data_IF_499806671801
#
_entry.id   IF_499806671801
#
_cell.length_a   1.000
_cell.length_b   1.000
_cell.length_c   1.000
_cell.angle_alpha   90.00
_cell.angle_beta   90.00
_cell.angle_gamma   90.00
#
_symmetry.space_group_name_H-M   'P 1'
#
loop_
_entity.id
_entity.type
_entity.pdbx_description
1 polymer ?
#
# COMPACT_ATOMS: atom_id res chain seq x y z
N UNK A 1 16.15 -14.72 -9.70
CA UNK A 1 15.17 -13.97 -10.40
C UNK A 1 15.69 -12.61 -10.26
N UNK A 2 15.42 -11.38 -11.23
CA UNK A 2 16.36 -10.47 -12.08
C UNK A 2 15.61 -9.30 -11.19
N UNK A 3 16.07 -8.27 -10.66
CA UNK A 3 15.28 -6.98 -10.49
C UNK A 3 14.98 -6.24 -11.54
N UNK A 4 13.80 -5.87 -11.83
CA UNK A 4 13.38 -4.89 -12.71
C UNK A 4 14.32 -3.98 -12.63
N UNK A 5 14.87 -3.66 -13.68
CA UNK A 5 15.50 -2.09 -14.02
C UNK A 5 14.76 -1.43 -15.29
N UNK A 6 14.42 -0.12 -15.54
CA UNK A 6 14.00 0.77 -16.48
C UNK A 6 14.86 0.77 -17.59
N UNK A 7 14.62 0.68 -18.85
CA UNK A 7 16.11 0.97 -19.69
C UNK A 7 15.90 1.89 -19.69
N UNK A 8 17.07 2.38 -20.08
CA UNK A 8 17.49 4.19 -20.24
C UNK A 8 18.48 3.86 -21.95
N UNK A 9 17.83 4.26 -22.95
CA UNK A 9 18.28 3.99 -24.09
C UNK A 9 19.29 5.24 -23.97
N UNK A 10 20.65 4.78 -24.38
CA UNK A 10 22.02 5.16 -24.50
C UNK A 10 22.55 6.32 -25.66
N UNK A 11 22.16 7.41 -25.73
CA UNK A 11 22.17 7.70 -27.05
C UNK A 11 24.19 8.27 -26.54
N UNK A 12 24.84 7.83 -27.75
CA UNK A 12 26.38 8.09 -27.43
C UNK A 12 26.83 9.67 -27.69
N UNK A 13 27.78 10.37 -27.21
CA UNK A 13 27.79 11.49 -27.31
C UNK A 13 29.45 11.33 -26.79
N UNK A 14 30.82 11.30 -27.74
CA UNK A 14 31.64 11.62 -27.34
C UNK A 14 32.06 13.19 -26.80
N UNK A 15 32.71 13.11 -25.95
CA UNK A 15 33.64 14.67 -25.64
C UNK A 15 34.63 14.30 -25.03
N UNK A 16 35.84 14.88 -24.64
CA UNK A 16 37.02 14.38 -23.91
C UNK A 16 37.36 15.09 -22.63
N UNK A 17 38.10 13.65 -21.93
CA UNK A 17 38.54 14.00 -20.47
C UNK A 17 39.00 15.43 -19.83
N UNK A 18 38.28 15.69 -18.57
CA UNK A 18 39.59 16.20 -17.50
C UNK A 18 38.98 15.80 -16.51
N UNK A 19 40.02 14.97 -15.82
CA UNK A 19 39.75 14.31 -14.58
C UNK A 19 39.33 14.87 -13.11
N UNK A 20 37.80 14.43 -12.83
CA UNK A 20 37.73 14.68 -11.37
C UNK A 20 37.23 13.64 -10.73
N UNK A 21 38.07 12.89 -9.83
CA UNK A 21 38.04 11.59 -9.34
C UNK A 21 36.91 12.19 -8.48
N UNK A 22 35.71 11.36 -8.67
CA UNK A 22 34.33 11.44 -7.52
C UNK A 22 34.53 9.85 -6.93
N UNK A 23 34.77 10.06 -5.55
CA UNK A 23 35.10 8.95 -4.68
C UNK A 23 32.96 8.72 -4.57
N UNK A 24 33.02 7.45 -5.57
CA UNK A 24 31.44 6.88 -5.24
C UNK A 24 31.55 5.98 -4.08
N UNK A 25 31.56 6.79 -2.90
CA UNK A 25 31.28 5.73 -1.63
C UNK A 25 29.96 4.80 -1.80
N UNK A 26 30.73 3.22 -1.94
CA UNK A 26 29.69 2.79 -1.79
C UNK A 26 28.73 2.27 -0.61
N UNK A 27 27.96 2.90 -0.08
CA UNK A 27 27.48 2.20 1.03
C UNK A 27 27.44 0.58 1.54
N UNK A 28 28.15 0.24 2.23
CA UNK A 28 28.13 -1.13 2.40
C UNK A 28 26.73 -1.13 3.52
N UNK A 29 26.48 -2.19 3.35
CA UNK A 29 25.55 -2.11 4.81
C UNK A 29 26.33 -1.82 5.97
N UNK A 30 25.56 -1.44 6.77
CA UNK A 30 26.38 -1.72 8.08
C UNK A 30 26.23 -3.03 8.80
N UNK A 31 26.44 -4.31 9.04
CA UNK A 31 26.58 -5.44 10.31
C UNK A 31 26.67 -4.76 11.13
N UNK A 32 25.65 -5.26 12.58
CA UNK A 32 25.46 -4.57 13.88
C UNK A 32 26.36 -5.02 14.32
N UNK A 33 27.33 -5.75 14.31
CA UNK A 33 29.01 -6.23 14.60
C UNK A 33 29.90 -4.93 14.56
N UNK A 34 29.64 -3.79 14.05
CA UNK A 34 30.56 -2.47 13.93
C UNK A 34 30.51 -1.23 14.38
N UNK A 35 29.11 -1.15 15.20
CA UNK A 35 28.60 0.36 16.17
C UNK A 35 29.97 0.69 16.82
N UNK A 36 30.51 1.60 16.95
CA UNK A 36 31.60 2.26 17.59
C UNK A 36 30.95 2.10 19.22
N UNK A 37 31.61 1.97 20.15
CA UNK A 37 31.37 1.61 21.64
C UNK A 37 31.13 2.88 22.02
N UNK A 38 31.38 3.95 21.77
CA UNK A 38 30.59 5.22 22.44
C UNK A 38 29.04 5.39 21.19
N UNK A 39 28.42 4.77 20.60
CA UNK A 39 27.35 5.00 20.08
C UNK A 39 26.00 4.22 20.94
N UNK A 40 26.73 3.01 21.57
CA UNK A 40 25.90 2.04 23.16
C UNK A 40 25.76 3.15 24.17
N UNK A 41 26.44 4.43 24.40
CA UNK A 41 26.17 5.14 25.31
C UNK A 41 25.02 6.55 25.01
N UNK A 42 24.75 6.50 23.57
CA UNK A 42 23.36 7.25 23.71
C UNK A 42 21.81 6.77 23.39
N UNK A 43 21.26 7.67 23.67
CA UNK A 43 19.62 7.66 23.40
C UNK A 43 19.36 7.05 21.62
N UNK A 44 20.49 6.94 21.43
CA UNK A 44 20.61 6.86 19.71
C UNK A 44 21.75 5.88 18.85
N UNK A 45 21.37 4.68 19.25
CA UNK A 45 21.97 3.79 19.23
C UNK A 45 22.35 3.51 17.28
N UNK A 46 21.57 3.54 16.36
CA UNK A 46 21.20 3.62 15.27
C UNK A 46 21.94 5.25 14.21
N UNK A 47 22.24 6.03 14.61
CA UNK A 47 23.09 7.17 14.63
C UNK A 47 21.50 7.60 13.47
N UNK A 48 20.42 7.85 14.04
CA UNK A 48 19.07 7.69 12.97
C UNK A 48 18.72 9.44 12.81
N UNK A 49 18.38 10.15 11.86
CA UNK A 49 17.91 11.40 12.08
C UNK A 49 16.82 12.00 13.26
N UNK A 50 16.59 12.91 13.32
CA UNK A 50 15.36 13.43 14.36
C UNK A 50 14.10 12.64 13.99
N UNK A 51 13.52 12.11 14.74
CA UNK A 51 12.23 11.20 14.11
C UNK A 51 11.68 10.34 15.30
N UNK A 52 10.33 9.56 14.96
CA UNK A 52 9.97 8.71 15.67
C UNK A 52 10.04 7.61 15.14
N UNK A 53 10.55 6.76 16.44
CA UNK A 53 10.55 5.17 15.68
C UNK A 53 10.53 3.92 15.90
N UNK A 54 10.14 2.96 15.82
CA UNK A 54 9.68 1.74 16.61
C UNK A 54 11.07 0.50 16.59
N UNK A 55 11.49 0.13 17.22
CA UNK A 55 12.48 -0.88 17.62
C UNK A 55 11.92 -2.51 17.46
N UNK A 56 11.73 -2.90 17.35
CA UNK A 56 11.06 -4.27 16.56
C UNK A 56 12.35 -5.87 16.95
N UNK A 57 12.20 -6.03 18.11
CA UNK A 57 13.37 -7.29 18.14
C UNK A 57 13.16 -8.70 18.56
N UNK A 58 13.15 -9.42 17.37
CA UNK A 58 13.27 -10.83 17.00
C UNK A 58 14.40 -11.20 16.96
N UNK A 59 13.85 -13.22 16.92
CA UNK A 59 14.93 -13.97 17.01
C UNK A 59 15.75 -13.82 15.92
N UNK A 60 15.88 -13.21 14.94
CA UNK A 60 16.59 -13.03 14.07
C UNK A 60 17.24 -11.95 13.79
N UNK A 61 16.82 -10.77 14.73
CA UNK A 61 17.48 -9.88 14.51
C UNK A 61 16.51 -8.71 14.98
N UNK A 62 17.35 -7.00 15.02
CA UNK A 62 16.43 -5.70 15.33
C UNK A 62 15.79 -5.36 13.80
N UNK A 63 14.80 -4.39 13.91
CA UNK A 63 14.17 -4.41 12.59
C UNK A 63 13.78 -2.50 13.18
N UNK A 64 14.37 -2.19 12.75
CA UNK A 64 13.56 -0.70 13.16
C UNK A 64 13.16 0.45 11.97
N UNK A 65 11.59 0.92 12.43
CA UNK A 65 11.17 1.80 11.37
C UNK A 65 10.96 2.87 12.03
N UNK A 66 11.10 3.58 11.09
CA UNK A 66 11.00 5.27 10.96
C UNK A 66 9.03 5.28 10.80
N UNK A 67 8.37 6.02 12.32
CA UNK A 67 7.06 5.92 11.91
C UNK A 67 6.30 7.49 11.39
N UNK A 68 5.44 7.43 10.65
CA UNK A 68 5.21 9.08 10.00
C UNK A 68 4.19 9.55 10.71
N UNK A 69 4.42 10.10 11.72
CA UNK A 69 3.20 10.54 13.31
C UNK A 69 3.12 11.90 12.40
N UNK A 70 3.65 12.75 11.77
CA UNK A 70 3.21 13.87 10.91
C UNK A 70 1.97 13.36 9.90
N UNK A 71 2.20 12.33 9.21
CA UNK A 71 0.94 11.82 7.88
C UNK A 71 0.33 11.35 8.46
N UNK A 72 0.61 10.09 9.58
CA UNK A 72 -0.91 9.62 10.02
C UNK A 72 -0.72 9.43 11.80
N UNK A 73 -0.92 10.96 12.40
CA UNK A 73 -0.84 10.65 13.64
C UNK A 73 -2.33 9.62 14.48
N UNK A 74 -3.42 9.77 13.80
CA UNK A 74 -4.45 8.56 14.60
C UNK A 74 -3.62 7.12 14.81
N UNK A 75 -3.11 6.56 13.48
CA UNK A 75 -2.85 5.19 13.23
C UNK A 75 -1.16 5.35 14.14
N UNK A 76 -0.26 6.51 14.32
CA UNK A 76 0.38 6.13 15.01
C UNK A 76 0.47 6.44 16.29
N UNK A 77 -0.21 7.19 16.74
CA UNK A 77 -0.95 7.65 17.93
C UNK A 77 -1.43 6.53 18.54
N UNK A 78 -2.28 5.53 18.01
CA UNK A 78 -2.61 4.00 18.32
C UNK A 78 -1.76 2.86 18.42
N UNK A 79 -0.95 3.03 17.43
CA UNK A 79 0.47 2.14 18.00
C UNK A 79 0.89 2.50 19.18
N UNK A 80 1.92 3.51 18.98
CA UNK A 80 3.05 4.01 19.89
C UNK A 80 1.79 3.74 21.41
N UNK A 81 0.59 4.13 21.64
CA UNK A 81 0.00 3.98 22.71
C UNK A 81 -0.06 2.81 23.06
N UNK A 82 -0.15 1.71 21.97
CA UNK A 82 -0.50 0.09 22.52
C UNK A 82 1.05 -0.23 22.59
N UNK A 83 2.51 0.32 22.28
CA UNK A 83 3.38 -0.28 22.05
C UNK A 83 3.78 -0.02 23.79
N UNK A 84 3.52 1.26 23.89
CA UNK A 84 4.35 1.80 25.79
C UNK A 84 2.80 1.26 26.48
N UNK A 85 1.51 0.71 26.41
CA UNK A 85 0.80 0.56 27.28
C UNK A 85 -0.30 2.03 27.79
N UNK A 86 -0.41 3.19 27.20
CA UNK A 86 -0.67 4.19 27.20
C UNK A 86 -2.74 3.98 26.64
N UNK A 87 -2.52 2.98 26.08
CA UNK A 87 -3.33 2.71 25.19
C UNK A 87 -3.96 1.03 25.25
N UNK A 88 -5.36 1.06 25.13
CA UNK A 88 -5.48 -0.48 24.98
C UNK A 88 -6.23 -1.19 25.99
N UNK A 89 -6.42 -2.61 25.97
CA UNK A 89 -7.40 -3.64 27.26
C UNK A 89 -6.66 -2.51 28.75
N UNK A 90 -7.43 -3.24 29.79
CA UNK A 90 -7.17 -3.09 31.10
C UNK A 90 -6.71 -4.46 31.68
N UNK A 91 -5.81 -4.62 32.33
CA UNK A 91 -4.44 -3.58 32.44
C UNK A 91 -3.92 -3.31 31.80
N UNK A 92 -3.55 -2.18 31.72
CA UNK A 92 -2.47 -1.47 30.86
C UNK A 92 -0.80 -1.80 30.84
N UNK A 93 -0.64 -2.31 30.00
CA UNK A 93 0.68 -2.81 29.86
C UNK A 93 1.02 -2.55 28.64
N UNK A 94 2.59 -2.47 28.08
CA UNK A 94 2.95 -3.08 26.39
C UNK A 94 2.40 -3.94 25.74
N UNK A 95 1.79 -3.82 24.66
CA UNK A 95 0.21 -4.50 24.51
C UNK A 95 1.30 -5.31 23.65
N UNK A 96 2.33 -5.01 22.43
CA UNK A 96 3.07 -6.04 21.57
C UNK A 96 4.02 -6.98 22.43
N UNK A 97 4.28 -6.79 23.53
CA UNK A 97 5.13 -7.60 24.43
C UNK A 97 5.01 -8.77 24.43
N UNK A 98 5.72 -9.72 23.78
CA UNK A 98 6.17 -11.27 23.61
C UNK A 98 4.97 -11.29 22.51
N UNK A 99 3.77 -10.90 22.02
CA UNK A 99 3.22 -10.94 20.72
C UNK A 99 3.67 -11.76 19.58
N UNK A 100 2.82 -12.76 18.66
CA UNK A 100 3.78 -13.50 17.86
C UNK A 100 3.70 -13.06 16.24
N UNK A 101 4.22 -13.07 15.67
CA UNK A 101 4.39 -12.65 14.51
C UNK A 101 3.29 -14.16 13.76
N UNK A 102 1.84 -14.23 13.52
CA UNK A 102 0.77 -15.25 13.91
C UNK A 102 0.69 -15.63 12.12
N UNK A 103 1.25 -14.47 10.83
CA UNK A 103 0.94 -14.50 9.61
C UNK A 103 2.34 -14.34 8.83
N UNK A 104 2.92 -15.39 8.07
CA UNK A 104 4.24 -15.18 7.62
C UNK A 104 4.08 -15.14 5.99
N UNK A 105 4.01 -14.46 4.79
CA UNK A 105 3.83 -15.10 4.05
C UNK A 105 4.91 -14.28 2.73
N UNK A 106 5.71 -16.22 2.71
CA UNK A 106 7.00 -15.36 1.76
C UNK A 106 6.63 -14.32 0.70
N UNK A 107 8.19 -13.36 0.11
CA UNK A 107 7.87 -12.54 -0.45
C UNK A 107 6.37 -11.74 -0.71
N UNK A 108 5.75 -11.57 0.03
CA UNK A 108 4.48 -10.72 0.40
C UNK A 108 4.47 -9.80 1.62
N UNK A 109 4.38 -10.72 2.80
CA UNK A 109 4.18 -9.93 4.21
C UNK A 109 5.05 -10.98 5.50
N UNK A 110 4.95 -10.22 6.31
CA UNK A 110 5.09 -10.72 7.61
C UNK A 110 4.18 -10.03 8.90
N UNK A 111 3.15 -10.27 9.39
CA UNK A 111 1.71 -9.86 9.75
C UNK A 111 2.23 -10.22 11.66
N UNK A 112 2.02 -9.26 12.12
CA UNK A 112 1.37 -9.21 13.56
C UNK A 112 0.45 -8.40 14.38
N UNK A 113 0.76 -8.26 15.85
CA UNK A 113 -0.10 -7.83 16.35
C UNK A 113 -1.10 -7.82 16.68
N UNK A 114 -1.68 -9.31 16.14
CA UNK A 114 -2.65 -10.02 16.68
C UNK A 114 -2.05 -10.24 18.73
N UNK A 115 -3.43 -10.11 19.66
CA UNK A 115 -3.21 -10.83 21.11
C UNK A 115 -3.26 -12.20 20.81
N UNK A 116 -4.47 -12.47 20.05
CA UNK A 116 -4.85 -14.32 20.21
C UNK A 116 -3.86 -14.96 19.34
N UNK A 117 -3.32 -14.36 18.32
CA UNK A 117 -2.53 -15.15 17.44
C UNK A 117 -3.32 -15.75 16.13
N UNK A 118 -4.41 -15.24 16.12
CA UNK A 118 -5.56 -16.26 15.32
C UNK A 118 -5.81 -15.39 14.06
N UNK A 119 -5.57 -14.02 14.29
CA UNK A 119 -5.80 -13.37 13.22
C UNK A 119 -7.22 -12.94 13.47
N UNK A 120 -7.97 -13.28 14.76
CA UNK A 120 -9.31 -12.19 14.48
C UNK A 120 -9.17 -11.14 16.11
N UNK A 121 -7.95 -10.96 16.69
CA UNK A 121 -7.59 -10.33 17.62
C UNK A 121 -7.33 -8.83 17.61
N UNK A 122 -7.60 -8.30 18.40
CA UNK A 122 -7.19 -6.77 18.54
C UNK A 122 -7.34 -5.90 19.32
N UNK A 123 -7.24 -4.57 19.67
CA UNK A 123 -7.17 -3.52 21.13
C UNK A 123 -8.50 -3.79 21.59
N UNK A 124 -9.59 -3.78 21.20
CA UNK A 124 -10.87 -3.72 21.70
C UNK A 124 -11.80 -2.73 21.45
N UNK A 125 -10.88 -1.89 20.02
CA UNK A 125 -11.51 -0.63 18.98
C UNK A 125 -10.66 -0.78 17.81
N UNK A 126 -11.46 0.00 16.78
CA UNK A 126 -11.42 0.03 15.82
C UNK A 126 -10.99 1.63 15.18
N UNK A 127 -10.37 1.70 14.48
CA UNK A 127 -10.20 3.87 14.12
C UNK A 127 -10.09 3.80 12.70
N UNK A 128 -10.54 4.88 11.93
CA UNK A 128 -10.55 5.01 10.85
C UNK A 128 -9.22 4.77 9.84
N UNK A 129 -9.05 4.83 8.68
CA UNK A 129 -7.84 5.10 7.68
C UNK A 129 -7.49 6.01 7.46
N UNK A 130 -5.94 6.16 7.67
CA UNK A 130 -5.35 7.68 7.32
C UNK A 130 -4.17 7.66 6.17
N UNK A 131 -5.25 7.29 5.02
CA UNK A 131 -4.65 7.07 3.48
C UNK A 131 -3.97 8.53 3.44
N UNK A 132 -2.46 8.55 2.82
CA UNK A 132 -2.03 9.26 2.15
C UNK A 132 -1.52 9.60 1.11
N UNK A 133 -1.92 10.21 -0.13
CA UNK A 133 -1.63 10.46 -1.62
C UNK A 133 -0.09 10.59 -1.34
N UNK A 134 0.81 10.04 -2.62
CA UNK A 134 2.12 9.75 -2.46
C UNK A 134 2.65 8.47 -1.46
N UNK A 135 2.23 8.05 -0.48
CA UNK A 135 2.35 7.09 0.29
C UNK A 135 1.99 5.50 -0.28
N UNK A 136 3.04 5.01 -0.87
CA UNK A 136 2.46 4.03 -1.79
C UNK A 136 3.36 2.57 -1.49
N UNK A 137 2.71 1.06 -1.30
CA UNK A 137 2.96 -0.24 -1.49
C UNK A 137 4.07 -0.47 -2.47
N UNK A 138 5.12 0.51 -2.78
CA UNK A 138 6.23 0.42 -3.81
C UNK A 138 7.14 -0.47 -3.67
N UNK A 139 7.35 -0.67 -2.07
CA UNK A 139 8.81 -1.51 -1.62
C UNK A 139 8.77 -2.34 -0.76
N UNK A 140 9.71 -3.15 -0.62
CA UNK A 140 10.06 -3.72 0.83
C UNK A 140 10.41 -2.90 2.06
N UNK A 141 9.84 -3.35 3.06
CA UNK A 141 9.75 -2.60 4.32
C UNK A 141 8.88 -1.95 4.54
N UNK A 142 7.90 -1.13 3.78
CA UNK A 142 6.94 -0.45 3.98
C UNK A 142 6.09 -0.98 5.33
N UNK A 143 5.25 -0.29 6.28
CA UNK A 143 4.69 -0.57 7.40
C UNK A 143 3.63 -0.22 7.14
N UNK A 144 2.59 -1.25 7.25
CA UNK A 144 0.85 -0.54 7.33
C UNK A 144 0.30 -1.58 7.95
N UNK A 145 -0.95 -0.84 8.69
CA UNK A 145 -2.18 -1.77 9.32
C UNK A 145 -2.25 -2.52 8.34
N UNK A 146 -2.86 -3.88 9.13
CA UNK A 146 -4.13 -4.63 8.98
C UNK A 146 -5.30 -4.38 8.98
N UNK A 147 -6.08 -4.37 8.04
CA UNK A 147 -7.33 -4.09 8.35
C UNK A 147 -8.34 -5.15 7.61
N UNK A 148 -9.93 -4.87 8.33
CA UNK A 148 -11.06 -6.10 7.41
C UNK A 148 -12.15 -5.08 6.80
N UNK A 149 -11.24 -3.89 6.06
CA UNK A 149 -11.72 -3.30 5.00
C UNK A 149 -11.96 -2.10 5.46
N UNK A 150 -12.97 -0.79 5.22
CA UNK A 150 -12.44 0.62 5.66
C UNK A 150 -12.66 1.01 7.27
N UNK A 151 -12.15 1.85 7.43
CA UNK A 151 -11.83 2.04 8.86
C UNK A 151 -12.06 0.85 10.05
N UNK A 152 -11.87 0.15 9.87
CA UNK A 152 -11.60 -1.02 10.81
C UNK A 152 -9.93 -1.59 11.43
N UNK A 153 -8.97 -0.31 11.61
CA UNK A 153 -7.89 -0.57 11.83
C UNK A 153 -7.71 -0.72 13.44
N UNK A 154 -6.98 -1.73 13.66
CA UNK A 154 -6.74 -2.44 14.78
C UNK A 154 -5.83 -2.04 15.61
N UNK A 155 -5.01 -3.32 16.44
CA UNK A 155 -3.51 -3.22 16.35
C UNK A 155 -2.59 -4.23 15.63
N UNK A 156 -3.37 -5.05 14.67
CA UNK A 156 -2.26 -5.86 13.77
C UNK A 156 -1.68 -4.81 12.38
N UNK A 157 -0.65 -5.12 12.10
CA UNK A 157 0.34 -4.54 11.48
C UNK A 157 1.11 -5.58 10.54
N UNK A 158 1.21 -4.96 9.41
CA UNK A 158 2.64 -5.96 7.97
C UNK A 158 3.57 -4.67 8.05
N UNK A 159 4.56 -5.69 8.04
CA UNK A 159 5.68 -5.23 6.97
C UNK A 159 5.88 -5.69 5.99
N UNK A 160 6.02 -5.35 4.86
CA UNK A 160 6.13 -5.74 3.21
C UNK A 160 7.54 -6.17 3.16
N UNK A 161 7.27 -7.72 2.56
CA UNK A 161 8.76 -8.34 1.56
C UNK A 161 8.87 -7.65 0.47
N UNK A 162 7.67 -7.16 -0.13
CA UNK A 162 7.93 -6.98 -1.42
C UNK A 162 6.76 -5.78 -2.12
N UNK A 163 6.90 -5.04 -2.87
CA UNK A 163 5.85 -4.67 -3.50
C UNK A 163 4.99 -4.58 -3.85
N UNK A 164 4.18 -3.98 -3.66
CA UNK A 164 2.12 -4.45 -3.47
C UNK A 164 1.00 -3.35 -4.27
N UNK A 165 1.32 -3.11 -5.03
CA UNK A 165 0.71 -1.83 -5.17
C UNK A 165 -0.86 -2.05 -5.55
N UNK A 166 -1.24 -3.34 -5.61
CA UNK A 166 -2.92 -3.78 -5.38
C UNK A 166 -3.22 -3.17 -3.63
N UNK A 167 -2.63 -3.12 -2.73
CA UNK A 167 -2.84 -2.68 -1.38
C UNK A 167 -2.69 -1.01 -1.20
N UNK A 168 -2.84 -0.06 -2.47
CA UNK A 168 -2.45 1.04 -2.06
C UNK A 168 -4.17 1.63 -2.44
N UNK A 169 -4.50 2.51 -1.22
CA UNK A 169 -5.78 2.93 -0.99
C UNK A 169 -6.56 2.22 -0.22
N UNK A 170 -5.79 0.79 0.22
CA UNK A 170 -7.23 -0.61 0.93
C UNK A 170 -6.37 0.20 2.77
N UNK A 171 -4.86 0.12 2.79
CA UNK A 171 -4.54 0.25 3.58
C UNK A 171 -3.52 1.04 4.12
N UNK A 172 -3.67 1.80 5.55
CA UNK A 172 -2.99 3.20 6.06
C UNK A 172 -1.36 2.38 6.42
N UNK A 173 -0.62 3.61 5.07
CA UNK A 173 0.60 3.51 5.54
C UNK A 173 1.27 4.23 6.85
N UNK A 174 1.82 3.98 7.93
CA UNK A 174 2.10 4.52 9.17
C UNK A 174 3.88 4.72 9.16
N UNK A 175 4.35 3.79 8.57
CA UNK A 175 6.01 4.01 8.14
C UNK A 175 6.81 2.90 7.71
N UNK A 176 8.10 3.00 7.71
CA UNK A 176 8.69 2.50 6.79
C UNK A 176 10.49 1.65 7.53
N UNK A 177 11.00 0.59 7.25
CA UNK A 177 12.05 0.18 8.00
C UNK A 177 13.14 1.02 7.27
N UNK A 178 14.00 1.66 8.44
CA UNK A 178 15.18 1.83 8.50
C UNK A 178 16.61 1.35 8.75
N UNK A 179 16.02 0.30 9.72
CA UNK A 179 17.40 -0.64 9.64
C UNK A 179 16.87 -2.19 9.55
N UNK A 180 17.83 -3.16 9.87
CA UNK A 180 17.15 -4.61 9.89
C UNK A 180 16.29 -4.96 8.14
N UNK A 181 16.36 -4.16 7.58
CA UNK A 181 15.20 -4.76 6.15
C UNK A 181 15.58 -6.18 5.23
N UNK A 182 16.72 -6.75 5.84
CA UNK A 182 17.25 -7.84 5.97
C UNK A 182 17.04 -8.68 6.88
N UNK A 183 16.47 -8.53 8.00
CA UNK A 183 16.36 -9.40 9.18
C UNK A 183 14.74 -9.87 8.69
N UNK A 184 13.54 -9.29 7.87
CA UNK A 184 12.83 -8.94 7.50
C UNK A 184 12.47 -10.18 6.80
N UNK A 185 12.44 -11.27 5.98
CA UNK A 185 13.08 -12.61 5.00
C UNK A 185 13.32 -13.89 5.91
N UNK A 186 14.06 -13.48 7.10
CA UNK A 186 14.10 -14.98 8.13
C UNK A 186 13.08 -15.28 8.95
N UNK A 187 11.95 -13.54 9.39
CA UNK A 187 11.21 -13.82 10.54
C UNK A 187 10.32 -15.53 9.95
N UNK A 188 9.41 -16.07 11.06
CA UNK A 188 8.97 -17.16 11.20
C UNK A 188 7.55 -17.11 11.92
N UNK A 189 6.86 -17.77 11.09
CA UNK A 189 4.91 -17.58 11.60
C UNK A 189 5.56 -18.01 13.33
N UNK A 190 5.25 -17.54 13.97
CA UNK A 190 4.89 -18.07 15.76
C UNK A 190 5.85 -17.37 16.18
N UNK A 191 7.26 -17.03 15.01
CA UNK A 191 8.66 -15.48 16.21
C UNK A 191 7.65 -14.63 17.18
N UNK A 192 8.16 -14.31 18.07
CA UNK A 192 7.97 -13.53 19.13
C UNK A 192 8.72 -11.94 18.61
N UNK A 193 7.75 -11.30 19.35
CA UNK A 193 8.16 -9.80 19.12
C UNK A 193 8.22 -9.34 20.56
N UNK A 194 9.53 -7.88 20.55
CA UNK A 194 9.43 -7.47 21.89
C UNK A 194 9.97 -5.59 20.72
N UNK A 195 8.60 -4.43 21.39
CA UNK A 195 8.26 -3.48 20.79
C UNK A 195 9.02 -2.40 21.26
N UNK A 196 9.63 -1.56 20.98
CA UNK A 196 9.98 -0.22 21.80
C UNK A 196 10.19 0.87 20.74
N UNK A 197 9.78 1.64 21.45
CA UNK A 197 9.16 3.25 21.04
C UNK A 197 11.01 4.23 21.20
N UNK A 198 11.46 4.78 20.22
CA UNK A 198 12.50 5.55 20.16
C UNK A 198 11.78 7.10 19.79
N UNK A 199 11.96 8.25 20.40
CA UNK A 199 12.03 9.25 20.12
C UNK A 199 13.54 10.31 19.87
N UNK A 200 13.55 10.52 18.81
CA UNK A 200 14.79 11.57 18.94
C UNK A 200 14.60 13.04 18.11
N UNK A 201 15.03 13.85 19.08
CA UNK A 201 14.62 15.30 18.94
C UNK A 201 13.51 16.00 19.74
N UNK A 202 13.46 16.96 19.70
CA UNK A 202 12.06 17.74 20.26
C UNK A 202 11.06 17.48 19.80
N UNK A 203 10.50 17.54 18.40
CA UNK A 203 9.33 17.13 18.21
C UNK A 203 9.18 15.62 18.35
N UNK A 204 9.53 14.33 18.16
CA UNK A 204 9.41 13.36 18.58
C UNK A 204 8.89 13.01 20.25
N UNK A 205 9.44 13.92 21.06
CA UNK A 205 9.74 13.82 21.98
C UNK A 205 8.40 14.43 22.67
N UNK A 206 7.64 15.32 22.12
CA UNK A 206 6.45 16.12 22.13
C UNK A 206 5.33 15.31 21.36
N UNK A 207 5.76 14.16 20.71
CA UNK A 207 4.34 13.60 20.72
C UNK A 207 4.09 12.52 21.78
N UNK A 208 2.58 12.96 21.96
CA UNK A 208 2.19 11.72 22.76
C UNK A 208 0.51 10.84 22.60
N UNK A 209 1.14 9.87 23.20
CA UNK A 209 -0.29 8.69 22.18
C UNK A 209 -0.81 7.98 23.52
N UNK A 210 -1.39 8.80 24.43
CA UNK A 210 -2.32 8.61 24.83
C UNK A 210 -4.11 8.74 25.21
N UNK A 211 -4.77 7.82 25.87
CA UNK A 211 -6.02 8.68 25.27
C UNK A 211 -6.67 9.61 24.85
N UNK A 212 -6.29 10.53 25.55
CA UNK A 212 -6.70 12.22 25.28
C UNK A 212 -6.21 12.70 23.77
N UNK A 213 -4.97 12.60 23.63
CA UNK A 213 -4.68 12.53 22.33
C UNK A 213 -5.42 11.90 21.15
N UNK A 214 -5.60 10.61 21.70
CA UNK A 214 -5.88 9.60 20.55
C UNK A 214 -7.34 10.00 20.06
N UNK A 215 -8.39 10.06 21.08
CA UNK A 215 -9.32 10.54 21.03
C UNK A 215 -10.32 11.84 20.77
N UNK A 216 -8.61 12.47 20.55
CA UNK A 216 -9.29 14.12 20.12
C UNK A 216 -8.41 13.87 18.51
N UNK A 217 -7.17 12.86 18.06
CA UNK A 217 -7.54 12.60 16.63
C UNK A 217 -8.67 12.17 15.92
N UNK A 218 -9.25 10.88 16.71
CA UNK A 218 -10.28 10.48 16.44
C UNK A 218 -11.64 11.00 16.36
N UNK A 219 -11.61 12.18 16.66
CA UNK A 219 -13.17 13.06 16.72
C UNK A 219 -12.76 14.41 15.41
N UNK A 220 -11.60 14.16 14.68
CA UNK A 220 -11.09 14.79 13.27
C UNK A 220 -10.87 13.57 12.33
N UNK A 221 -11.03 12.25 12.55
CA UNK A 221 -10.76 11.68 11.27
C UNK A 221 -11.69 11.76 10.37
N UNK A 222 -11.31 11.54 8.93
CA UNK A 222 -12.22 11.47 7.91
C UNK A 222 -12.55 10.21 7.86
N UNK A 223 -14.13 9.88 7.98
CA UNK A 223 -14.52 8.69 7.75
C UNK A 223 -14.76 7.79 6.56
N UNK A 224 -15.02 6.68 6.86
CA UNK A 224 -15.62 6.33 5.22
C UNK A 224 -16.97 6.30 5.47
N UNK A 225 -17.59 7.11 4.10
CA UNK A 225 -19.31 7.18 3.64
C UNK A 225 -19.39 6.53 2.36
N UNK A 226 -18.54 5.50 2.24
CA UNK A 226 -18.75 5.14 0.75
C UNK A 226 -19.78 3.98 0.73
N UNK A 227 -20.42 3.07 -0.13
CA UNK A 227 -21.29 2.05 0.19
C UNK A 227 -20.52 0.93 0.22
N UNK A 228 -20.93 -0.14 1.26
CA UNK A 228 -20.50 -1.59 1.09
C UNK A 228 -20.03 -2.36 0.23
N UNK A 229 -20.92 -2.49 -0.63
CA UNK A 229 -20.77 -3.06 -2.10
C UNK A 229 -21.16 -2.49 -3.25
N UNK A 230 -20.32 -3.24 -4.16
CA UNK A 230 -20.30 -2.99 -5.69
C UNK A 230 -21.70 -2.62 -6.09
N UNK A 231 -21.85 -2.37 -7.08
CA UNK A 231 -23.33 -1.91 -8.25
C UNK A 231 -23.33 -0.79 -8.71
N UNK A 232 -24.28 -0.67 -9.32
CA UNK A 232 -24.58 0.62 -10.71
C UNK A 232 -24.28 1.48 -10.45
N UNK A 233 -24.35 1.85 -8.84
CA UNK A 233 -24.54 3.41 -8.75
C UNK A 233 -22.79 3.26 -7.67
N UNK A 234 -22.08 2.32 -7.22
CA UNK A 234 -21.06 2.37 -6.17
C UNK A 234 -19.71 2.71 -7.70
N UNK A 235 -18.35 3.43 -6.78
CA UNK A 235 -17.49 3.36 -7.98
C UNK A 235 -17.00 2.15 -9.02
N UNK A 236 -17.49 1.23 -8.46
CA UNK A 236 -16.76 0.20 -8.75
C UNK A 236 -18.57 -1.10 -9.06
N UNK A 237 -18.08 -1.48 -10.63
CA UNK A 237 -19.27 -2.75 -10.55
C UNK A 237 -18.42 -3.93 -11.37
N UNK A 238 -19.02 -5.28 -10.70
CA UNK A 238 -18.88 -6.26 -11.66
C UNK A 238 -20.05 -7.43 -12.02
N UNK A 239 -20.44 -6.56 -12.63
CA UNK A 239 -22.53 -6.84 -12.81
C UNK A 239 -22.21 -8.49 -13.38
N UNK A 240 -21.24 -9.27 -14.05
CA UNK A 240 -21.03 -10.66 -14.57
C UNK A 240 -20.41 -10.99 -13.73
N UNK A 241 -19.95 -10.92 -12.78
CA UNK A 241 -19.01 -11.36 -12.02
C UNK A 241 -17.80 -11.99 -12.55
N UNK A 242 -17.19 -11.65 -13.09
CA UNK A 242 -15.89 -11.94 -13.76
C UNK A 242 -14.79 -12.13 -12.95
N UNK A 243 -14.89 -11.75 -12.02
CA UNK A 243 -13.63 -11.84 -10.91
C UNK A 243 -13.53 -12.96 -9.72
N UNK A 244 -12.62 -13.52 -9.52
CA UNK A 244 -12.22 -14.85 -8.26
C UNK A 244 -13.64 -14.28 -7.09
N UNK A 245 -14.15 -14.98 -7.28
CA UNK A 245 -15.09 -15.40 -5.81
C UNK A 245 -14.72 -15.88 -4.61
N UNK A 246 -13.48 -16.44 -4.47
CA UNK A 246 -12.46 -16.88 -3.35
C UNK A 246 -11.88 -15.63 -2.38
N UNK A 247 -12.52 -14.60 -2.76
CA UNK A 247 -12.28 -13.18 -1.62
C UNK A 247 -13.21 -11.97 -2.32
N UNK A 248 -13.94 -11.36 -1.81
CA UNK A 248 -14.65 -10.25 -2.30
C UNK A 248 -14.50 -9.22 -2.94
N UNK A 249 -13.28 -9.45 -4.19
CA UNK A 249 -12.47 -8.71 -5.05
C UNK A 249 -13.04 -7.57 -5.50
N UNK A 250 -14.32 -7.87 -5.91
CA UNK A 250 -15.42 -6.54 -6.43
C UNK A 250 -15.37 -5.88 -5.05
N UNK A 251 -15.83 -6.10 -3.59
CA UNK A 251 -15.58 -4.59 -2.75
C UNK A 251 -14.46 -4.16 -2.76
N UNK A 252 -13.26 -4.99 -2.42
CA UNK A 252 -11.68 -4.57 -2.38
C UNK A 252 -11.57 -3.07 -3.33
N UNK A 253 -11.88 -3.69 -4.69
CA UNK A 253 -11.95 -2.28 -5.89
C UNK A 253 -13.37 -1.19 -5.22
N UNK A 254 -14.21 -1.40 -4.76
CA UNK A 254 -15.12 -0.63 -4.37
C UNK A 254 -14.71 0.32 -3.58
N UNK A 255 -14.15 -0.70 -2.47
CA UNK A 255 -13.16 0.32 -1.43
C UNK A 255 -12.36 1.27 -1.64
N UNK A 256 -11.52 0.69 -2.40
CA UNK A 256 -10.17 1.56 -3.02
C UNK A 256 -10.17 2.81 -4.11
N UNK A 257 -12.03 2.44 -4.75
CA UNK A 257 -11.96 3.68 -5.70
C UNK A 257 -12.94 4.84 -4.18
N UNK A 258 -13.38 4.06 -3.52
CA UNK A 258 -14.00 4.89 -2.65
C UNK A 258 -13.14 5.88 -1.74
N UNK A 259 -12.15 5.27 -1.08
CA UNK A 259 -11.18 5.63 -0.69
C UNK A 259 -10.31 6.97 -1.38
N UNK A 260 -9.77 6.65 -2.46
CA UNK A 260 -9.16 7.37 -3.72
C UNK A 260 -10.20 8.69 -3.56
N UNK A 261 -10.76 8.81 -3.84
CA UNK A 261 -12.26 9.88 -3.79
C UNK A 261 -12.10 10.25 -2.57
N UNK A 262 -12.29 9.71 -1.14
CA UNK A 262 -12.43 10.28 0.35
C UNK A 262 -10.82 11.31 0.40
N UNK A 263 -9.99 10.90 -0.19
CA UNK A 263 -8.53 11.48 0.55
C UNK A 263 -8.09 12.07 -0.80
N UNK A 264 -8.17 11.58 -1.79
CA UNK A 264 -7.89 12.85 -2.97
C UNK A 264 -8.63 14.35 -3.71
N UNK A 265 -9.84 13.57 -3.11
CA UNK A 265 -11.33 14.17 -3.59
C UNK A 265 -11.53 13.89 -5.38
N UNK A 266 -10.87 13.41 -5.48
CA UNK A 266 -11.06 12.22 -7.58
C UNK A 266 -11.89 11.60 -7.50
N UNK A 267 -12.73 11.56 -8.16
CA UNK A 267 -13.69 10.49 -7.96
C UNK A 267 -13.50 10.01 -9.53
N UNK A 268 -13.39 8.42 -9.20
CA UNK A 268 -12.90 7.43 -10.34
C UNK A 268 -14.01 6.16 -10.07
N UNK A 269 -14.62 5.80 -11.20
CA UNK A 269 -16.02 4.79 -11.31
C UNK A 269 -14.94 3.88 -12.73
N UNK A 270 -15.24 2.38 -11.95
CA UNK A 270 -15.02 1.34 -13.27
C UNK A 270 -15.79 0.43 -13.24
N UNK A 271 -16.40 -0.09 -14.33
CA UNK A 271 -17.35 -1.09 -14.98
C UNK A 271 -16.47 -2.07 -15.59
N UNK A 272 -17.06 -3.65 -15.07
CA UNK A 272 -15.97 -4.78 -16.09
C UNK A 272 -17.35 -5.86 -16.16
N UNK A 273 -17.64 -5.58 -17.62
CA UNK A 273 -18.41 -6.48 -18.74
C UNK A 273 -17.87 -7.93 -19.62
N UNK A 274 -18.68 -8.94 -19.32
CA UNK A 274 -18.86 -10.04 -20.27
C UNK A 274 -18.79 -9.51 -21.61
N UNK A 275 -19.14 -8.72 -22.10
CA UNK A 275 -19.87 -7.85 -23.30
C UNK A 275 -20.01 -6.99 -23.11
N UNK A 276 -19.41 -5.60 -24.27
CA UNK A 276 -19.54 -4.38 -24.27
C UNK A 276 -20.96 -4.14 -24.13
N UNK A 277 -21.48 -3.20 -23.18
CA UNK A 277 -23.04 -2.63 -22.68
C UNK A 277 -23.64 -2.13 -24.02
N UNK A 278 -23.02 -1.72 -24.96
CA UNK A 278 -23.78 -1.04 -26.41
C UNK A 278 -22.99 -1.55 -27.46
N UNK A 279 -23.23 -1.53 -29.17
CA UNK A 279 -22.37 -1.61 -29.52
C UNK A 279 -21.42 -0.29 -29.69
N UNK A 280 -20.21 -0.85 -30.57
CA UNK A 280 -18.81 -0.33 -30.57
C UNK A 280 -18.80 0.92 -30.97
N UNK A 281 -19.98 1.70 -31.91
CA UNK A 281 -20.31 3.00 -32.41
C UNK A 281 -20.82 3.37 -31.85
N UNK A 282 -21.57 3.25 -30.51
CA UNK A 282 -21.97 3.97 -29.32
C UNK A 282 -21.52 3.87 -28.00
N UNK A 283 -20.35 3.63 -27.83
CA UNK A 283 -19.31 3.23 -26.56
C UNK A 283 -19.16 4.46 -26.32
N UNK A 284 -18.56 5.29 -26.85
CA UNK A 284 -17.65 6.98 -26.37
C UNK A 284 -18.99 7.55 -25.75
N UNK A 285 -20.51 7.60 -26.43
CA UNK A 285 -21.52 8.18 -25.80
C UNK A 285 -22.26 7.52 -25.07
N UNK A 286 -22.14 6.35 -24.78
CA UNK A 286 -22.84 5.95 -23.59
C UNK A 286 -21.62 5.68 -22.27
N UNK A 287 -20.39 5.57 -22.14
CA UNK A 287 -19.22 6.41 -21.48
C UNK A 287 -19.46 7.72 -20.46
N UNK A 288 -19.81 8.72 -21.95
CA UNK A 288 -19.88 10.08 -21.40
C UNK A 288 -21.02 9.94 -20.40
N UNK A 289 -22.46 9.51 -21.29
CA UNK A 289 -23.37 9.64 -20.25
C UNK A 289 -23.57 8.61 -18.62
N UNK A 290 -22.60 7.74 -18.86
CA UNK A 290 -22.91 6.57 -17.97
C UNK A 290 -21.25 7.84 -16.47
N UNK A 291 -20.34 8.33 -16.96
CA UNK A 291 -19.65 9.62 -16.27
C UNK A 291 -20.40 10.38 -15.94
N UNK A 292 -21.23 10.83 -16.82
CA UNK A 292 -22.28 11.90 -15.99
C UNK A 292 -23.01 11.52 -15.01
N UNK A 293 -23.55 10.52 -15.55
CA UNK A 293 -24.84 9.48 -14.31
C UNK A 293 -24.08 9.32 -12.85
N UNK A 294 -22.62 9.11 -12.79
CA UNK A 294 -21.77 8.32 -11.91
C UNK A 294 -21.30 9.93 -11.09
N UNK A 295 -21.78 11.05 -11.90
CA UNK A 295 -21.09 12.49 -11.06
C UNK A 295 -19.34 12.18 -11.04
N UNK A 296 -18.50 11.51 -12.82
CA UNK A 296 -17.28 11.19 -11.85
C UNK A 296 -16.72 11.56 -13.42
N UNK A 297 -15.48 12.22 -12.87
CA UNK A 297 -14.39 13.20 -13.97
C UNK A 297 -13.77 11.84 -15.18
N UNK A 298 -13.88 9.93 -14.53
CA UNK A 298 -12.88 9.58 -14.63
C UNK A 298 -13.82 8.14 -15.04
N UNK A 299 -14.25 7.45 -16.09
CA UNK A 299 -14.49 6.41 -16.06
C UNK A 299 -13.45 5.40 -16.98
N UNK A 300 -13.21 3.79 -16.44
CA UNK A 300 -12.89 2.86 -16.65
C UNK A 300 -13.46 1.73 -17.12
N UNK A 301 -13.49 1.25 -18.57
CA UNK A 301 -14.42 0.06 -18.78
C UNK A 301 -13.50 -0.79 -19.06
N UNK A 302 -13.92 -2.23 -18.65
CA UNK A 302 -13.35 -3.48 -19.31
C UNK A 302 -14.70 -4.46 -20.18
N UNK A 303 -14.40 -4.72 -21.20
CA UNK A 303 -15.02 -5.40 -22.25
C UNK A 303 -14.51 -6.67 -22.28
N UNK A 304 -14.73 -8.12 -21.47
CA UNK A 304 -13.87 -9.23 -21.51
C UNK A 304 -14.06 -10.25 -22.92
N UNK A 305 -15.22 -9.51 -24.08
CA UNK A 305 -15.36 -10.23 -24.90
C UNK A 305 -14.14 -9.35 -26.25
N UNK A 306 -13.94 -8.24 -25.82
CA UNK A 306 -12.94 -7.85 -27.07
C UNK A 306 -11.54 -7.83 -25.80
N UNK A 307 -11.78 -8.44 -25.04
CA UNK A 307 -10.34 -7.94 -23.94
C UNK A 307 -9.89 -6.74 -24.12
N UNK A 308 -10.32 -5.59 -23.61
CA UNK A 308 -10.39 -4.59 -23.88
C UNK A 308 -10.51 -3.23 -23.28
N UNK A 309 -9.60 -2.46 -22.80
CA UNK A 309 -9.98 -1.46 -21.47
C UNK A 309 -10.37 -0.08 -22.92
N UNK A 310 -11.29 0.56 -21.86
CA UNK A 310 -11.92 2.34 -22.23
C UNK A 310 -11.93 3.15 -21.32
N UNK A 311 -11.46 3.99 -21.71
CA UNK A 311 -11.19 5.35 -20.66
C UNK A 311 -11.65 6.57 -21.10
N UNK A 312 -12.52 7.06 -20.50
CA UNK A 312 -12.82 8.86 -20.37
C UNK A 312 -12.16 9.07 -19.49
N UNK A 313 -11.31 10.65 -19.34
CA UNK A 313 -10.80 11.68 -19.00
C UNK A 313 -11.78 12.84 -18.76
N UNK A 314 -12.14 13.22 -17.87
CA UNK A 314 -12.48 14.62 -17.62
C UNK A 314 -11.24 15.25 -17.74
N UNK A 315 -11.53 16.99 -18.30
CA UNK A 315 -10.61 17.62 -17.84
C UNK A 315 -9.24 17.74 -16.87
N UNK A 316 -10.09 17.89 -15.48
CA UNK A 316 -9.38 18.03 -14.80
C UNK A 316 -8.30 16.59 -14.08
N UNK A 317 -9.07 15.82 -14.59
CA UNK A 317 -8.38 14.01 -14.69
C UNK A 317 -7.44 14.18 -15.75
N UNK A 318 -7.60 14.75 -16.78
CA UNK A 318 -6.28 14.62 -17.97
C UNK A 318 -5.05 14.99 -17.53
N UNK A 319 -5.30 16.59 -16.67
CA UNK A 319 -4.12 17.48 -16.69
C UNK A 319 -3.51 16.61 -15.81
N UNK A 320 -3.95 16.26 -14.50
CA UNK A 320 -3.04 15.06 -13.28
C UNK A 320 -2.58 14.10 -14.12
N UNK A 321 -3.37 13.31 -15.16
CA UNK A 321 -2.67 12.02 -16.01
C UNK A 321 -1.85 12.45 -16.49
N UNK A 322 -1.47 13.28 -17.18
CA UNK A 322 -0.32 14.05 -18.33
C UNK A 322 0.82 14.32 -17.49
N UNK A 323 0.33 14.96 -15.92
CA UNK A 323 1.29 15.55 -15.10
C UNK A 323 2.04 14.24 -14.62
N UNK A 324 1.41 13.34 -14.56
CA UNK A 324 2.06 12.46 -13.70
C UNK A 324 2.49 11.12 -14.01
N UNK A 325 2.25 11.56 -15.69
CA UNK A 325 2.75 10.33 -16.82
C UNK A 325 4.36 10.83 -16.78
N UNK A 326 5.01 9.68 -17.03
CA UNK A 326 6.71 9.48 -17.40
C UNK A 326 6.60 10.60 -18.31
N UNK A 327 7.67 11.14 -18.73
CA UNK A 327 8.29 12.14 -20.13
C UNK A 327 8.34 11.07 -21.17
N UNK A 328 7.98 9.83 -21.48
CA UNK A 328 8.06 9.31 -22.75
C UNK A 328 6.03 9.23 -23.42
N UNK A 329 5.76 10.14 -22.96
CA UNK A 329 4.31 10.87 -23.54
C UNK A 329 3.41 9.36 -23.34
N UNK A 330 2.58 9.14 -22.38
CA UNK A 330 1.74 8.48 -22.40
C UNK A 330 0.43 9.08 -22.57
N UNK A 331 0.26 9.07 -23.81
CA UNK A 331 -1.79 9.03 -24.35
C UNK A 331 -2.09 7.57 -23.65
N UNK A 332 -3.69 7.80 -23.55
CA UNK A 332 -4.07 6.88 -23.11
C UNK A 332 -4.21 5.37 -23.59
N UNK A 333 -3.57 5.50 -24.81
CA UNK A 333 -3.41 4.01 -25.39
C UNK A 333 -2.14 3.54 -25.12
N UNK A 334 -1.32 4.62 -25.17
CA UNK A 334 0.26 3.91 -24.88
C UNK A 334 -0.05 3.41 -23.29
N UNK A 335 -0.76 4.13 -22.26
CA UNK A 335 -1.16 4.00 -20.88
C UNK A 335 -1.91 2.06 -20.41
N UNK A 336 -2.97 1.90 -21.44
CA UNK A 336 -3.94 1.00 -21.58
C UNK A 336 -2.77 -0.34 -22.06
N UNK A 337 -1.53 -0.11 -22.86
CA UNK A 337 -0.82 -1.05 -24.30
C UNK A 337 0.08 -1.65 -22.41
N UNK A 338 0.33 -0.48 -22.00
CA UNK A 338 1.36 -0.95 -21.09
C UNK A 338 1.26 -1.87 -19.83
N UNK A 339 -0.34 -1.54 -19.31
CA UNK A 339 -1.10 -2.29 -18.22
C UNK A 339 -1.49 -3.44 -18.92
N UNK A 340 -1.68 -3.68 -19.98
CA UNK A 340 -2.05 -4.82 -20.51
C UNK A 340 -1.01 -5.72 -20.20
N UNK A 341 0.70 -5.46 -20.91
CA UNK A 341 1.75 -6.22 -21.12
C UNK A 341 1.80 -6.39 -19.55
N UNK A 342 1.59 -5.58 -18.44
CA UNK A 342 1.77 -6.03 -17.11
C UNK A 342 1.00 -7.08 -16.60
N UNK A 343 -0.14 -6.69 -17.08
CA UNK A 343 -1.27 -8.18 -16.48
C UNK A 343 -0.57 -8.85 -17.13
N UNK A 344 -0.26 -9.24 -18.38
CA UNK A 344 -0.33 -10.75 -19.24
C UNK A 344 1.03 -11.14 -18.68
N UNK A 345 2.12 -10.63 -18.31
CA UNK A 345 3.05 -10.79 -17.64
C UNK A 345 2.82 -11.55 -15.98
N UNK A 346 2.18 -10.92 -15.66
CA UNK A 346 1.86 -10.97 -13.84
C UNK A 346 1.01 -12.35 -14.30
N UNK A 347 0.00 -13.03 -14.68
CA UNK A 347 -1.16 -13.95 -15.33
C UNK A 347 -0.17 -14.62 -15.62
N UNK A 348 0.96 -14.41 -16.67
CA UNK A 348 1.78 -15.66 -16.84
C UNK A 348 2.92 -16.40 -15.66
N UNK A 349 2.97 -15.62 -14.98
CA UNK A 349 4.17 -15.87 -13.85
C UNK A 349 3.37 -16.59 -13.11
N UNK A 350 1.98 -15.98 -12.77
CA UNK A 350 1.09 -16.75 -11.30
C UNK A 350 0.47 -17.94 -12.10
N UNK A 351 0.53 -18.39 -13.66
CA UNK A 351 0.07 -19.75 -14.04
C UNK A 351 1.23 -20.72 -14.12
N UNK A 352 2.54 -20.09 -14.37
CA UNK A 352 3.43 -21.10 -14.49
C UNK A 352 4.02 -21.67 -12.18
N UNK A 353 3.08 -21.17 -11.65
CA UNK A 353 3.01 -21.39 -10.20
C UNK A 353 1.89 -22.17 -9.55
N UNK A 354 1.09 -22.69 -10.63
CA UNK A 354 -0.41 -23.15 -10.44
C UNK A 354 0.11 -24.69 -10.58
N UNK A 355 -0.26 -25.24 -9.66
CA UNK A 355 -0.69 -26.82 -9.89
C UNK A 355 -1.88 -27.38 -9.96
N UNK A 356 -1.92 -28.85 -10.28
CA UNK A 356 -3.11 -29.59 -10.02
C UNK A 356 -3.91 -29.21 -9.08
N UNK A 357 -3.06 -29.27 -7.93
CA UNK A 357 -3.62 -29.41 -6.50
C UNK A 357 -3.84 -28.03 -5.58
N UNK A 358 -3.50 -26.71 -6.66
CA UNK A 358 -3.49 -25.16 -6.39
C UNK A 358 -3.81 -24.77 -7.56
N UNK A 359 -4.73 -25.04 -8.20
CA UNK A 359 -5.02 -23.72 -9.67
C UNK A 359 -5.53 -22.75 -9.48
N UNK A 360 -5.09 -21.89 -10.34
CA UNK A 360 -5.77 -20.17 -10.66
C UNK A 360 -7.34 -20.60 -10.56
N UNK A 361 -8.06 -19.67 -9.55
CA UNK A 361 -9.05 -18.76 -9.46
C UNK A 361 -9.40 -18.91 -10.73
N UNK A 362 -10.81 -18.99 -11.26
CA UNK A 362 -11.50 -18.72 -12.31
C UNK A 362 -11.60 -16.61 -11.89
N UNK A 363 -11.82 -16.42 -13.37
CA UNK A 363 -11.45 -14.76 -12.88
C UNK A 363 -10.03 -14.13 -12.75
N UNK A 364 -9.22 -14.81 -12.18
CA UNK A 364 -7.66 -14.84 -12.00
C UNK A 364 -7.08 -13.39 -13.53
N UNK A 365 -7.52 -13.99 -14.57
CA UNK A 365 -6.93 -13.18 -15.54
C UNK A 365 -7.84 -11.73 -15.67
N UNK A 366 -8.60 -11.42 -14.87
CA UNK A 366 -9.06 -10.26 -15.41
C UNK A 366 -9.43 -9.55 -13.92
N UNK A 367 -8.47 -10.52 -12.82
CA UNK A 367 -8.50 -9.53 -11.98
C UNK A 367 -6.97 -9.32 -11.92
N UNK A 368 -5.57 -9.46 -12.35
CA UNK A 368 -4.49 -8.99 -12.98
C UNK A 368 -4.76 -7.74 -14.14
N UNK A 369 -6.33 -7.93 -15.09
CA UNK A 369 -6.20 -6.53 -15.80
C UNK A 369 -6.95 -5.35 -15.24
N UNK A 370 -7.71 -5.71 -13.61
CA UNK A 370 -8.11 -4.70 -12.99
C UNK A 370 -7.15 -3.87 -12.18
N UNK A 371 -6.25 -4.69 -11.76
CA UNK A 371 -5.25 -4.49 -10.67
C UNK A 371 -4.56 -3.00 -11.54
N UNK A 372 -3.64 -4.11 -13.20
CA UNK A 372 -2.93 -3.17 -13.51
C UNK A 372 -3.35 -1.65 -14.13
N UNK A 373 -4.64 -2.11 -14.56
CA UNK A 373 -5.65 -0.20 -14.57
C UNK A 373 -5.38 0.14 -13.80
N UNK A 374 -6.47 -0.30 -12.40
CA UNK A 374 -6.62 1.02 -11.31
C UNK A 374 -5.09 1.03 -10.70
N UNK A 375 -4.42 0.45 -10.24
CA UNK A 375 -3.51 0.69 -9.57
C UNK A 375 -2.40 1.92 -10.43
N UNK A 376 -1.84 1.97 -11.59
CA UNK A 376 -1.56 3.36 -12.53
C UNK A 376 -2.08 4.35 -13.04
N UNK A 377 -3.85 3.90 -13.18
CA UNK A 377 -4.42 5.15 -13.15
C UNK A 377 -4.71 5.98 -12.13
N UNK A 378 -4.87 5.37 -10.66
CA UNK A 378 -4.85 6.26 -9.26
C UNK A 378 -3.51 6.81 -9.20
N UNK A 379 -2.16 6.45 -9.32
CA UNK A 379 -1.49 7.04 -9.25
C UNK A 379 -1.27 8.22 -10.09
N UNK A 380 -1.91 7.99 -11.55
CA UNK A 380 -1.53 9.32 -12.21
C UNK A 380 -2.35 10.52 -11.75
N UNK A 381 -3.59 10.04 -11.55
CA UNK A 381 -4.94 11.18 -10.67
C UNK A 381 -4.50 11.48 -9.43
N UNK A 382 -3.59 10.98 -8.75
CA UNK A 382 -3.03 11.65 -6.95
C UNK A 382 -2.69 13.41 -7.65
N UNK A 383 -2.94 14.10 -6.57
CA UNK A 383 -3.10 15.69 -6.58
C UNK A 383 -1.69 15.91 -6.99
#
# INVERSE_FOLDING_TARGET
MKPYRPKLLTTWFLLALTGLNVLVAQAQPATLGNLPADAIATNNPYQLPDGLYTEITTEHGVVVCELFYTKTPLTVASYVGLAEGTLGPQPRKPFYEGLTWHRVVPGFVVQGGDPTGTGDGGPGYSFPDEIVPGLHHDSAGVLQMANDGPDSNGSQYCLMLSPQPHLNYLHTIFGHVVRGLDVLPHIQQGDTMHVKILRLGVAAQAFHADNTTFAALLAKANRYGGTSSPGTNSPFDDQDKLLPTDWPRADAYNFKLSNFERFTGTRVAARIFARSPVAVDYLDTWMQSEAARLNTGTLAIYCADQDRWHLVLGKDATVKFNRNSPATGATVEKFLAITRQESDQAFARAAAKATSEKPLPAGQNVKFKVDAVLDDLLFRLEP
#
